data_IF_741442585290
#
_entry.id   IF_741442585290
#
_cell.length_a   1.000
_cell.length_b   1.000
_cell.length_c   1.000
_cell.angle_alpha   90.00
_cell.angle_beta   90.00
_cell.angle_gamma   90.00
#
_symmetry.space_group_name_H-M   'P 1'
#
loop_
_entity.id
_entity.type
_entity.pdbx_description
1 polymer ?
#
# COMPACT_ATOMS: atom_id res chain seq x y z
N UNK A 1 -1.69 -96.58 -16.47
CA UNK A 1 -0.02 -97.41 -16.59
C UNK A 1 0.42 -95.50 -16.27
N UNK A 2 1.47 -95.61 -14.96
CA UNK A 2 2.78 -95.01 -15.56
C UNK A 2 2.36 -93.56 -14.98
N UNK A 3 3.21 -93.37 -13.79
CA UNK A 3 3.23 -92.10 -13.17
C UNK A 3 4.38 -91.43 -13.89
N UNK A 4 4.65 -89.86 -13.45
CA UNK A 4 5.88 -89.38 -13.17
C UNK A 4 5.63 -87.67 -12.85
N UNK A 5 5.71 -87.19 -12.29
CA UNK A 5 5.98 -85.83 -11.80
C UNK A 5 6.86 -84.83 -12.09
N UNK A 6 6.53 -83.87 -12.61
CA UNK A 6 7.54 -82.30 -12.46
C UNK A 6 6.40 -81.06 -12.70
N UNK A 7 6.96 -79.92 -12.09
CA UNK A 7 7.65 -78.57 -12.03
C UNK A 7 6.99 -77.97 -12.71
N UNK A 8 5.92 -76.85 -12.03
CA UNK A 8 5.79 -75.56 -12.16
C UNK A 8 6.44 -73.92 -11.45
N UNK A 9 6.93 -73.63 -11.83
CA UNK A 9 7.33 -72.10 -11.00
C UNK A 9 6.33 -71.18 -11.62
N UNK A 10 5.86 -70.70 -10.36
CA UNK A 10 4.77 -69.67 -9.73
C UNK A 10 5.57 -68.36 -9.34
N UNK A 11 5.62 -67.47 -10.48
CA UNK A 11 6.13 -66.04 -10.20
C UNK A 11 4.57 -65.08 -9.78
N UNK A 12 5.02 -64.32 -8.81
CA UNK A 12 3.81 -63.36 -8.34
C UNK A 12 5.10 -61.97 -7.78
N UNK A 13 3.88 -61.18 -8.70
CA UNK A 13 3.91 -59.67 -8.57
C UNK A 13 3.61 -59.33 -7.34
N UNK A 14 4.58 -58.10 -6.48
CA UNK A 14 4.15 -57.49 -5.49
C UNK A 14 3.12 -56.04 -5.87
N UNK A 15 2.60 -56.43 -4.63
CA UNK A 15 1.08 -55.16 -4.47
C UNK A 15 1.61 -53.82 -4.02
N UNK A 16 1.18 -52.94 -4.50
CA UNK A 16 1.75 -51.68 -4.00
C UNK A 16 1.62 -51.20 -3.04
N UNK A 17 2.30 -50.42 -1.68
CA UNK A 17 1.92 -50.01 -0.49
C UNK A 17 0.82 -48.76 -0.78
N UNK A 18 0.14 -48.34 0.39
CA UNK A 18 -0.65 -47.61 0.49
C UNK A 18 0.09 -46.55 1.18
N UNK A 19 1.19 -46.19 1.78
CA UNK A 19 1.88 -45.23 2.26
C UNK A 19 2.37 -44.66 1.42
N UNK A 20 3.00 -44.49 0.43
CA UNK A 20 3.13 -44.06 -0.92
C UNK A 20 2.62 -42.71 -1.61
N UNK A 21 1.28 -43.07 -1.24
CA UNK A 21 0.19 -42.14 -1.67
C UNK A 21 0.29 -41.00 -1.00
N UNK A 22 -0.09 -41.57 0.30
CA UNK A 22 -0.04 -40.22 1.10
C UNK A 22 1.25 -39.29 1.22
N UNK A 23 2.29 -39.79 1.42
CA UNK A 23 3.55 -39.06 1.04
C UNK A 23 3.17 -37.99 -0.60
N UNK A 24 2.94 -38.79 -1.61
CA UNK A 24 2.95 -37.99 -2.84
C UNK A 24 2.12 -36.75 -2.62
N UNK A 25 0.71 -37.02 -2.21
CA UNK A 25 -0.32 -36.41 -1.88
C UNK A 25 0.42 -34.51 -1.37
N UNK A 26 1.23 -34.85 0.09
CA UNK A 26 1.80 -34.10 0.41
C UNK A 26 3.08 -33.05 -0.12
N UNK A 27 3.57 -33.69 -0.61
CA UNK A 27 4.36 -33.26 -1.59
C UNK A 27 4.10 -32.65 -2.80
N UNK A 28 2.68 -32.64 -3.22
CA UNK A 28 2.15 -32.05 -4.42
C UNK A 28 1.63 -30.59 -4.11
N UNK A 29 0.71 -30.98 -2.57
CA UNK A 29 0.28 -29.90 -2.08
C UNK A 29 1.30 -28.66 -1.17
N UNK A 30 2.39 -29.25 -1.33
CA UNK A 30 3.93 -28.21 -0.71
C UNK A 30 4.01 -27.29 -2.71
N UNK A 31 4.05 -28.35 -3.19
CA UNK A 31 4.57 -27.34 -4.40
C UNK A 31 3.05 -26.95 -5.01
N UNK A 32 2.11 -26.98 -5.03
CA UNK A 32 0.97 -26.19 -4.86
C UNK A 32 0.57 -24.64 -4.51
N UNK A 33 0.76 -24.95 -2.85
CA UNK A 33 1.16 -23.59 -2.17
C UNK A 33 2.24 -23.04 -2.17
N UNK A 34 3.42 -23.26 -3.20
CA UNK A 34 4.62 -22.62 -3.34
C UNK A 34 4.69 -21.77 -5.25
N UNK A 35 3.72 -22.53 -5.70
CA UNK A 35 3.20 -22.03 -6.95
C UNK A 35 2.05 -20.77 -7.11
N UNK A 36 1.02 -20.80 -5.84
CA UNK A 36 0.37 -19.29 -5.51
C UNK A 36 1.10 -18.56 -4.74
N UNK A 37 2.33 -18.07 -4.79
CA UNK A 37 3.32 -17.25 -4.28
C UNK A 37 4.25 -16.51 -5.18
N UNK A 38 4.15 -16.86 -6.23
CA UNK A 38 5.09 -16.32 -7.30
C UNK A 38 4.57 -15.48 -8.73
N UNK A 39 4.57 -14.25 -8.66
CA UNK A 39 4.35 -12.76 -10.15
C UNK A 39 3.13 -12.73 -9.99
N UNK A 40 2.95 -11.92 -9.47
CA UNK A 40 1.99 -10.41 -10.15
C UNK A 40 3.44 -10.05 -11.51
N UNK A 41 2.37 -10.56 -12.42
CA UNK A 41 3.10 -9.92 -13.63
C UNK A 41 3.46 -8.13 -13.35
N UNK A 42 4.09 -7.67 -13.83
CA UNK A 42 4.46 -6.40 -14.12
C UNK A 42 3.30 -5.39 -14.52
N UNK A 43 2.46 -4.39 -13.79
CA UNK A 43 1.11 -3.83 -14.05
C UNK A 43 1.52 -3.22 -15.38
N UNK A 44 0.31 -3.71 -16.28
CA UNK A 44 0.60 -3.39 -17.50
C UNK A 44 0.14 -1.70 -17.56
N UNK A 45 0.86 -0.95 -17.74
CA UNK A 45 1.00 0.32 -18.13
C UNK A 45 -0.49 1.01 -18.74
N UNK A 46 -1.57 1.40 -18.49
CA UNK A 46 -2.49 1.90 -19.14
C UNK A 46 -2.64 3.57 -19.25
N UNK A 47 -2.45 4.43 -20.16
CA UNK A 47 -2.68 5.74 -19.86
C UNK A 47 -3.82 5.48 -19.40
N UNK A 48 -4.14 6.30 -17.94
CA UNK A 48 -5.49 6.83 -17.41
C UNK A 48 -6.60 7.27 -18.96
N UNK A 49 -7.82 6.15 -19.03
CA UNK A 49 -8.51 6.91 -20.27
C UNK A 49 -9.62 7.21 -19.41
N UNK A 50 -9.41 9.00 -19.49
CA UNK A 50 -10.09 9.92 -19.13
C UNK A 50 -10.10 11.00 -17.58
N UNK A 51 -8.60 10.69 -16.94
CA UNK A 51 -8.70 11.63 -15.86
C UNK A 51 -7.79 12.96 -16.54
N UNK A 52 -8.34 13.99 -15.99
CA UNK A 52 -8.17 15.46 -16.91
C UNK A 52 -7.96 15.91 -15.47
N UNK A 53 -7.11 17.20 -15.15
CA UNK A 53 -7.03 18.22 -14.53
C UNK A 53 -6.65 19.70 -14.34
N UNK A 54 -8.19 20.83 -14.38
CA UNK A 54 -8.36 22.31 -14.93
C UNK A 54 -7.14 22.75 -14.06
N UNK A 55 -6.21 23.92 -14.95
CA UNK A 55 -5.07 24.99 -14.19
C UNK A 55 -6.53 25.94 -13.29
N UNK A 56 -5.80 26.53 -12.19
CA UNK A 56 -6.44 27.72 -11.91
C UNK A 56 -6.34 29.34 -12.75
N UNK A 57 -5.36 28.71 -13.62
CA UNK A 57 -5.28 30.27 -14.69
C UNK A 57 -4.28 30.77 -13.97
N UNK A 58 -3.27 30.66 -13.23
CA UNK A 58 -2.48 31.71 -12.55
C UNK A 58 -0.94 30.95 -12.75
N UNK A 59 0.04 31.44 -12.40
CA UNK A 59 0.97 31.00 -12.11
C UNK A 59 2.49 32.02 -10.99
N UNK A 60 3.28 31.93 -10.37
CA UNK A 60 4.10 32.48 -9.44
C UNK A 60 5.17 33.19 -10.87
N UNK A 61 5.95 34.38 -10.17
CA UNK A 61 6.46 34.55 -11.35
C UNK A 61 8.10 34.73 -10.83
N UNK A 62 8.42 34.34 -10.23
CA UNK A 62 9.87 33.63 -9.15
C UNK A 62 9.13 32.69 -8.94
N UNK A 63 11.00 31.74 -9.32
CA UNK A 63 10.76 30.30 -8.93
C UNK A 63 11.38 30.17 -7.02
N UNK A 64 10.94 31.17 -6.57
CA UNK A 64 11.30 31.11 -5.10
C UNK A 64 10.27 31.71 -4.38
N UNK A 65 9.06 30.83 -4.21
CA UNK A 65 8.28 30.88 -3.45
C UNK A 65 7.72 30.96 -2.25
N UNK A 66 7.74 31.82 -1.61
CA UNK A 66 7.38 32.59 -0.03
C UNK A 66 6.32 32.11 0.55
N UNK A 67 6.40 31.49 1.85
CA UNK A 67 5.03 30.58 2.40
C UNK A 67 5.14 31.12 4.23
N UNK A 68 4.24 32.39 4.32
CA UNK A 68 4.44 32.18 6.07
C UNK A 68 3.23 31.92 6.45
N UNK A 69 3.30 30.72 7.86
CA UNK A 69 2.40 29.84 8.13
C UNK A 69 2.07 30.80 8.97
N UNK A 70 0.86 30.95 9.86
CA UNK A 70 0.63 31.61 10.99
C UNK A 70 -0.50 30.86 12.29
N UNK A 71 0.42 30.41 13.12
CA UNK A 71 -0.25 29.51 13.92
C UNK A 71 -1.59 30.15 14.50
N UNK A 72 -2.42 29.26 15.24
CA UNK A 72 -3.60 30.01 16.03
C UNK A 72 -2.86 29.44 17.49
N UNK A 73 -2.11 29.60 17.90
CA UNK A 73 -0.90 28.87 19.11
C UNK A 73 -2.44 29.27 20.39
N UNK A 74 -2.92 30.28 20.70
CA UNK A 74 -3.65 30.99 21.27
C UNK A 74 -5.02 30.31 21.54
N UNK A 75 -5.61 29.42 20.75
CA UNK A 75 -6.50 28.86 20.38
C UNK A 75 -6.62 27.49 20.64
N UNK A 76 -7.61 27.14 21.63
CA UNK A 76 -8.00 25.79 22.59
C UNK A 76 -8.01 24.73 21.34
N UNK A 77 -8.92 24.88 19.95
CA UNK A 77 -8.90 24.35 19.10
C UNK A 77 -7.95 23.85 18.06
N UNK A 78 -6.64 24.61 18.05
CA UNK A 78 -5.34 24.49 17.27
C UNK A 78 -4.40 23.87 18.22
N UNK A 79 -4.02 22.22 17.50
CA UNK A 79 -2.91 21.47 17.52
C UNK A 79 -1.72 22.11 17.27
N UNK A 80 -0.83 22.36 18.33
CA UNK A 80 0.28 22.85 17.83
C UNK A 80 1.17 21.80 16.48
N UNK A 81 1.05 20.62 16.12
CA UNK A 81 1.51 19.81 15.31
C UNK A 81 0.94 20.43 13.78
N UNK A 82 0.29 21.32 13.88
CA UNK A 82 -0.44 21.29 12.40
C UNK A 82 0.21 22.45 11.97
N UNK A 83 0.95 23.03 12.78
CA UNK A 83 2.18 24.08 12.01
C UNK A 83 3.18 23.20 11.07
N UNK A 84 4.06 22.52 12.05
CA UNK A 84 5.08 21.23 11.18
C UNK A 84 4.13 20.24 10.26
N UNK A 85 3.33 19.96 10.06
CA UNK A 85 2.34 19.10 8.80
C UNK A 85 2.05 19.84 8.04
N UNK A 86 1.51 21.35 7.97
CA UNK A 86 1.89 22.20 6.81
C UNK A 86 3.29 22.11 5.81
N UNK A 87 3.66 22.37 6.99
CA UNK A 87 5.14 22.29 6.47
C UNK A 87 5.74 21.18 5.95
N UNK A 88 5.51 19.88 6.70
CA UNK A 88 5.72 18.80 5.85
C UNK A 88 5.20 18.69 4.13
N UNK A 89 3.65 19.09 4.58
CA UNK A 89 3.46 19.52 2.63
C UNK A 89 3.89 20.08 1.98
N UNK A 90 4.13 21.45 1.95
CA UNK A 90 4.69 21.90 1.06
C UNK A 90 6.08 21.22 0.99
N UNK A 91 7.10 20.50 1.86
CA UNK A 91 8.71 19.85 1.76
C UNK A 91 7.91 18.74 0.74
N UNK A 92 7.27 17.92 1.31
CA UNK A 92 6.91 16.65 0.09
C UNK A 92 6.56 17.42 -1.39
N UNK A 93 5.39 18.45 -1.86
CA UNK A 93 6.10 18.83 -3.19
C UNK A 93 7.26 18.85 -3.45
N UNK A 94 7.96 19.07 -3.13
CA UNK A 94 9.31 19.65 -3.74
C UNK A 94 10.08 18.56 -3.83
N UNK A 95 9.58 17.54 -3.07
CA UNK A 95 10.83 16.31 -3.38
C UNK A 95 9.95 15.52 -4.43
N UNK A 96 8.86 14.96 -4.19
CA UNK A 96 7.63 14.57 -5.25
C UNK A 96 8.39 15.40 -6.57
N UNK A 97 8.31 16.57 -7.19
CA UNK A 97 9.10 17.24 -7.87
C UNK A 97 9.96 16.18 -8.64
N UNK A 98 11.29 15.87 -7.38
CA UNK A 98 12.02 15.76 -7.96
C UNK A 98 12.24 14.03 -8.21
N UNK A 99 11.23 13.43 -8.13
CA UNK A 99 10.90 12.25 -8.43
C UNK A 99 10.39 11.55 -9.44
N UNK A 100 9.52 12.83 -9.96
CA UNK A 100 8.99 12.74 -10.85
C UNK A 100 9.58 13.76 -12.22
N UNK A 101 10.60 14.32 -12.02
CA UNK A 101 11.32 14.80 -13.02
C UNK A 101 12.01 14.21 -13.40
N UNK A 102 13.07 13.10 -12.39
CA UNK A 102 13.71 12.07 -12.52
C UNK A 102 13.13 10.91 -13.79
N UNK A 103 11.91 10.46 -13.41
CA UNK A 103 11.26 9.99 -14.00
C UNK A 103 10.54 10.50 -15.88
N UNK A 104 10.50 11.32 -15.48
CA UNK A 104 9.13 11.68 -16.66
C UNK A 104 9.98 13.25 -17.35
N UNK A 105 11.03 13.78 -16.84
CA UNK A 105 11.80 14.80 -17.14
C UNK A 105 11.57 16.01 -16.63
N UNK A 106 10.98 17.06 -17.42
CA UNK A 106 10.80 18.38 -17.02
C UNK A 106 11.87 19.44 -15.86
N UNK A 107 12.95 18.93 -15.80
CA UNK A 107 14.32 19.01 -14.57
C UNK A 107 14.00 20.51 -14.92
N UNK A 108 12.98 21.84 -15.65
CA UNK A 108 13.29 22.96 -15.19
C UNK A 108 12.24 23.03 -13.93
N UNK A 109 11.37 22.61 -13.86
CA UNK A 109 10.77 22.63 -12.61
C UNK A 109 11.10 22.38 -11.23
N UNK A 110 12.49 21.73 -11.10
CA UNK A 110 13.28 21.41 -10.11
C UNK A 110 13.70 23.44 -9.68
N UNK A 111 13.43 23.83 -10.25
CA UNK A 111 13.92 25.22 -10.08
C UNK A 111 13.20 26.15 -8.66
N UNK A 112 11.82 25.86 -9.22
CA UNK A 112 11.02 26.10 -7.60
C UNK A 112 11.95 25.33 -6.31
N UNK A 113 11.28 26.48 -5.85
CA UNK A 113 11.84 26.35 -4.00
C UNK A 113 10.84 26.84 -3.54
N UNK A 114 10.53 26.41 -1.90
CA UNK A 114 9.13 26.45 -1.12
C UNK A 114 10.41 27.35 -0.01
N UNK A 115 10.16 28.63 0.32
CA UNK A 115 10.89 29.05 1.48
C UNK A 115 9.47 29.49 2.77
N UNK A 116 9.37 28.18 3.12
CA UNK A 116 8.08 28.45 4.62
C UNK A 116 8.99 29.44 6.20
N UNK A 117 8.31 29.98 6.19
CA UNK A 117 8.20 30.54 7.34
C UNK A 117 7.13 31.04 8.76
N UNK A 118 7.47 31.06 9.53
CA UNK A 118 6.13 30.32 10.69
C UNK A 118 6.19 32.46 11.56
N UNK A 119 4.93 32.79 11.65
CA UNK A 119 4.58 34.27 12.09
C UNK A 119 5.19 34.26 13.44
N UNK A 120 5.68 34.91 13.66
CA UNK A 120 6.65 35.81 15.05
C UNK A 120 7.64 34.41 15.30
N UNK A 121 7.88 33.75 14.68
CA UNK A 121 9.31 32.88 14.63
C UNK A 121 10.34 33.50 13.67
N UNK A 122 9.82 33.47 12.37
CA UNK A 122 11.11 33.57 11.18
C UNK A 122 10.56 34.51 10.12
N UNK A 123 8.91 35.06 10.19
CA UNK A 123 8.51 35.49 9.16
C UNK A 123 8.85 36.58 8.60
N UNK A 124 10.00 37.44 8.74
CA UNK A 124 10.62 38.67 8.76
C UNK A 124 12.10 38.18 7.55
N UNK A 125 12.01 36.64 7.50
CA UNK A 125 12.97 35.97 6.04
C UNK A 125 12.14 36.05 5.04
N UNK A 126 10.40 36.35 5.30
CA UNK A 126 9.57 35.61 4.04
C UNK A 126 8.90 37.19 3.48
N UNK A 127 9.07 38.31 4.51
CA UNK A 127 9.03 39.71 3.70
C UNK A 127 7.71 40.00 3.66
N UNK A 128 7.27 40.23 2.47
CA UNK A 128 5.69 40.06 2.06
C UNK A 128 6.28 38.46 1.36
N UNK A 129 4.69 37.72 1.85
CA UNK A 129 4.73 36.04 1.11
C UNK A 129 4.33 36.51 -0.07
N UNK A 130 4.43 35.28 -0.84
CA UNK A 130 3.32 34.65 -1.87
C UNK A 130 2.21 34.33 -1.58
N UNK A 131 2.23 33.40 -0.58
CA UNK A 131 1.01 32.49 -0.02
C UNK A 131 1.32 32.77 1.16
N UNK A 132 0.13 32.77 1.89
CA UNK A 132 -0.33 32.66 3.61
C UNK A 132 -0.48 31.85 3.88
N UNK A 133 -0.58 31.03 4.93
CA UNK A 133 -1.52 29.69 5.53
C UNK A 133 -1.78 30.74 6.88
N UNK A 134 -3.26 30.37 6.89
CA UNK A 134 -4.07 30.68 8.45
C UNK A 134 -4.78 29.27 8.78
N UNK A 135 -5.27 29.12 9.91
CA UNK A 135 -6.13 28.37 10.51
C UNK A 135 -6.92 28.73 11.49
N UNK A 136 -8.53 27.88 11.10
CA UNK A 136 -9.61 28.52 11.64
C UNK A 136 -10.12 26.90 12.44
N UNK A 137 -11.29 27.12 13.23
CA UNK A 137 -11.76 26.35 13.90
C UNK A 137 -12.45 25.01 13.21
N UNK A 138 -13.28 25.49 12.12
CA UNK A 138 -14.51 24.89 11.67
C UNK A 138 -14.51 26.07 9.99
N UNK A 139 -14.89 25.89 9.35
CA UNK A 139 -15.90 26.46 8.00
C UNK A 139 -17.39 26.53 8.50
N UNK A 140 -18.07 25.87 8.80
CA UNK A 140 -19.21 25.80 9.45
C UNK A 140 -19.90 24.77 8.66
N UNK A 141 -21.24 24.19 9.21
CA UNK A 141 -22.07 23.89 8.19
C UNK A 141 -22.61 23.46 6.94
N UNK A 142 -22.50 25.54 6.60
CA UNK A 142 -22.86 26.12 5.33
C UNK A 142 -21.82 25.40 4.36
N UNK A 143 -20.36 25.07 4.56
CA UNK A 143 -19.07 24.85 3.97
C UNK A 143 -18.75 22.98 4.23
N UNK A 144 -18.75 22.16 3.20
CA UNK A 144 -18.28 21.38 3.65
C UNK A 144 -16.71 21.34 3.32
N UNK A 145 -16.14 22.32 3.22
CA UNK A 145 -14.69 22.29 3.05
C UNK A 145 -14.31 22.28 4.56
N UNK A 146 -12.46 21.32 4.19
CA UNK A 146 -11.80 21.19 4.94
C UNK A 146 -10.65 22.45 5.33
N UNK A 147 -10.20 22.85 3.89
CA UNK A 147 -9.51 23.63 2.97
C UNK A 147 -9.73 24.74 2.24
N UNK A 148 -9.03 25.83 2.53
CA UNK A 148 -9.78 26.62 1.27
C UNK A 148 -8.48 27.43 0.39
N UNK A 149 -7.88 27.70 -0.58
CA UNK A 149 -6.97 28.51 -1.12
C UNK A 149 -7.62 29.50 -1.94
N UNK A 150 -7.74 30.93 -1.71
CA UNK A 150 -8.34 31.99 -1.92
C UNK A 150 -7.45 32.76 -3.13
N UNK A 151 -7.28 32.19 -4.36
CA UNK A 151 -6.91 32.85 -5.54
C UNK A 151 -7.22 34.07 -5.97
N UNK A 152 -5.99 34.79 -6.85
CA UNK A 152 -6.83 36.34 -7.07
C UNK A 152 -5.59 36.23 -8.45
N UNK A 153 -5.91 36.09 -9.68
CA UNK A 153 -5.38 36.65 -10.86
C UNK A 153 -5.32 37.75 -11.54
N UNK A 154 -4.05 38.21 -11.77
CA UNK A 154 -4.18 39.73 -12.08
C UNK A 154 -5.29 39.37 -14.03
N UNK A 155 -5.97 40.41 -13.96
CA UNK A 155 -6.69 40.68 -15.10
C UNK A 155 -6.12 40.44 -16.81
N UNK A 156 -6.35 39.69 -17.76
CA UNK A 156 -5.52 39.42 -18.42
C UNK A 156 -3.88 39.09 -18.48
N UNK A 157 -3.23 38.55 -17.36
CA UNK A 157 -1.82 38.31 -17.36
C UNK A 157 -1.67 36.61 -17.14
N UNK A 158 -2.63 36.15 -16.41
CA UNK A 158 -2.39 34.64 -15.84
C UNK A 158 -1.44 34.50 -15.08
N UNK A 159 -0.97 35.86 -14.09
CA UNK A 159 -0.30 35.85 -12.94
C UNK A 159 -0.94 35.46 -11.24
N UNK A 160 -0.59 35.39 -10.31
CA UNK A 160 -0.98 35.52 -9.11
C UNK A 160 -0.99 36.83 -8.50
N UNK A 161 -1.98 37.31 -8.00
CA UNK A 161 -1.69 38.62 -7.11
C UNK A 161 -1.11 38.22 -5.68
N UNK A 162 -0.30 38.52 -5.27
CA UNK A 162 0.10 38.53 -4.14
C UNK A 162 -0.80 39.31 -2.78
N UNK A 163 -0.34 38.28 -1.52
CA UNK A 163 -0.63 37.46 -1.22
C UNK A 163 -1.70 36.17 -2.08
N UNK A 164 -1.87 35.13 -1.94
CA UNK A 164 -2.80 33.93 -1.76
C UNK A 164 -2.90 33.53 -0.18
N UNK A 165 -4.22 33.36 -0.25
CA UNK A 165 -4.49 32.71 0.73
C UNK A 165 -4.92 31.43 1.05
N UNK A 166 -4.28 30.36 1.80
CA UNK A 166 -4.57 29.16 2.12
C UNK A 166 -5.26 29.06 3.65
N UNK A 167 -6.67 28.68 4.26
CA UNK A 167 -7.34 28.76 5.05
C UNK A 167 -7.43 26.88 5.61
N UNK A 168 -7.32 26.81 6.88
CA UNK A 168 -7.21 25.32 6.68
C UNK A 168 -7.88 24.96 7.76
N UNK A 169 -8.75 23.89 8.27
CA UNK A 169 -9.80 23.74 9.39
C UNK A 169 -9.21 23.18 10.42
N UNK A 170 -9.51 23.31 12.11
CA UNK A 170 -8.76 22.22 12.41
C UNK A 170 -10.02 21.13 13.16
N UNK A 171 -11.51 21.43 12.81
CA UNK A 171 -12.24 20.50 12.42
C UNK A 171 -12.99 20.23 11.14
N UNK A 172 -14.14 19.25 11.46
CA UNK A 172 -14.74 18.81 9.89
C UNK A 172 -15.82 19.82 10.55
N UNK A 173 -16.55 20.05 9.57
CA UNK A 173 -17.75 21.22 9.15
C UNK A 173 -19.19 20.77 9.88
N UNK A 174 -19.04 19.73 10.56
CA UNK A 174 -20.21 19.83 11.73
C UNK A 174 -19.27 19.82 13.21
N UNK A 175 -17.71 20.51 12.89
CA UNK A 175 -17.59 20.97 14.13
C UNK A 175 -17.38 20.03 15.48
N UNK A 176 -17.70 18.05 15.04
CA UNK A 176 -17.34 17.50 15.78
C UNK A 176 -16.27 16.58 16.02
N UNK A 177 -15.59 16.28 14.94
CA UNK A 177 -14.36 15.72 14.59
C UNK A 177 -13.29 16.57 14.25
N UNK A 178 -12.44 16.15 15.53
CA UNK A 178 -10.94 17.35 15.00
C UNK A 178 -10.49 16.25 14.05
N UNK A 179 -9.56 17.47 13.47
CA UNK A 179 -8.66 16.66 12.32
C UNK A 179 -7.70 16.03 12.84
N UNK A 180 -6.89 14.78 12.18
CA UNK A 180 -5.62 14.48 12.69
C UNK A 180 -4.17 15.07 11.91
N UNK A 181 -3.11 14.66 12.41
CA UNK A 181 -1.95 15.27 12.01
C UNK A 181 -2.10 14.57 10.66
N UNK A 182 -2.40 13.98 10.29
CA UNK A 182 -2.18 13.13 8.72
C UNK A 182 -3.68 13.99 7.93
N UNK A 183 -4.40 14.18 8.64
CA UNK A 183 -5.55 14.66 7.56
C UNK A 183 -5.52 16.04 7.49
N UNK A 184 -4.74 17.03 8.22
CA UNK A 184 -4.09 17.97 8.11
C UNK A 184 -2.82 18.55 6.83
N UNK A 185 -1.82 17.33 6.71
CA UNK A 185 -1.28 17.27 6.07
C UNK A 185 -1.70 17.41 4.58
N UNK A 186 -3.21 16.12 4.58
CA UNK A 186 -3.19 15.88 3.09
C UNK A 186 -4.19 16.91 2.87
N UNK A 187 -4.68 17.21 3.66
CA UNK A 187 -5.49 19.10 3.18
C UNK A 187 -4.51 19.92 2.72
N UNK A 188 -3.69 20.58 3.86
CA UNK A 188 -2.42 21.14 3.34
C UNK A 188 -1.84 21.15 2.31
N UNK A 189 -1.50 19.75 1.83
CA UNK A 189 -0.84 19.39 0.62
C UNK A 189 -1.47 19.49 -0.52
N UNK A 190 -3.10 19.20 -0.69
CA UNK A 190 -4.23 19.88 -1.43
C UNK A 190 -3.93 21.28 -1.83
N UNK A 191 -4.34 21.88 -0.92
CA UNK A 191 -4.35 23.43 -0.61
C UNK A 191 -3.29 24.22 -1.14
N UNK A 192 -2.02 23.41 -0.68
CA UNK A 192 -0.88 23.96 -1.50
C UNK A 192 -0.90 23.61 -3.43
N UNK A 193 -1.12 22.50 -3.61
CA UNK A 193 -1.50 22.12 -5.16
C UNK A 193 -2.24 23.37 -5.91
N UNK A 194 -3.40 24.12 -4.85
CA UNK A 194 -4.20 25.23 -5.58
C UNK A 194 -3.48 26.71 -5.44
N UNK A 195 -2.45 26.55 -4.58
CA UNK A 195 -1.40 27.93 -4.55
C UNK A 195 -0.33 27.60 -5.61
N UNK A 196 -0.26 26.89 -5.81
CA UNK A 196 0.47 26.27 -6.88
C UNK A 196 0.22 26.05 -8.87
N UNK A 197 -1.24 26.40 -8.59
CA UNK A 197 -2.24 26.75 -10.10
C UNK A 197 -2.98 25.42 -10.45
N UNK A 198 -2.98 24.55 -9.53
CA UNK A 198 -3.49 23.58 -9.92
C UNK A 198 -5.13 23.77 -9.72
N UNK A 199 -6.47 23.43 -10.42
CA UNK A 199 -7.60 22.81 -9.66
C UNK A 199 -7.69 21.67 -9.46
N UNK A 200 -8.99 21.10 -9.06
CA UNK A 200 -9.68 20.07 -9.37
C UNK A 200 -9.54 18.83 -9.89
N UNK A 201 -8.81 17.71 -9.95
CA UNK A 201 -8.31 16.30 -10.77
C UNK A 201 -9.89 15.84 -10.93
N UNK A 202 -10.69 15.62 -11.88
CA UNK A 202 -12.05 14.81 -12.29
C UNK A 202 -12.31 13.42 -11.80
N UNK A 203 -11.10 12.60 -11.35
CA UNK A 203 -11.40 11.60 -10.98
C UNK A 203 -10.61 11.42 -9.49
N UNK A 204 -11.00 10.22 -8.97
CA UNK A 204 -10.82 10.34 -7.17
C UNK A 204 -9.73 9.50 -6.79
N UNK A 205 -9.38 8.27 -7.83
CA UNK A 205 -8.57 7.25 -7.19
C UNK A 205 -7.44 7.16 -8.47
N UNK A 206 -6.76 7.29 -9.00
CA UNK A 206 -5.09 6.97 -9.73
C UNK A 206 -5.28 5.16 -10.02
N UNK A 207 -4.48 5.20 -11.40
CA UNK A 207 -4.43 3.74 -11.68
C UNK A 207 -3.60 2.59 -10.45
N UNK A 208 -3.13 3.37 -10.01
CA UNK A 208 -2.09 2.11 -9.12
C UNK A 208 -2.73 1.91 -7.54
N UNK A 209 -4.51 2.74 -7.34
CA UNK A 209 -5.23 2.70 -6.61
C UNK A 209 -4.96 3.52 -5.22
N UNK A 210 -4.34 4.26 -5.48
CA UNK A 210 -4.09 5.60 -4.67
C UNK A 210 -5.51 6.66 -4.78
N UNK A 211 -5.48 6.91 -3.89
CA UNK A 211 -6.16 8.50 -3.81
C UNK A 211 -5.49 9.30 -4.47
N UNK A 212 -6.35 10.51 -5.29
CA UNK A 212 -6.00 11.67 -6.07
C UNK A 212 -5.80 12.50 -5.08
N UNK A 213 -4.75 13.49 -5.36
CA UNK A 213 -4.54 14.44 -4.45
C UNK A 213 -5.52 15.86 -4.23
N UNK A 214 -5.27 15.77 -6.02
CA UNK A 214 -6.33 17.15 -6.42
C UNK A 214 -7.58 16.62 -6.40
N UNK A 215 -8.39 15.64 -5.99
CA UNK A 215 -9.82 15.17 -6.25
C UNK A 215 -10.55 16.25 -5.09
N UNK A 216 -11.08 16.74 -5.39
CA UNK A 216 -12.31 17.70 -4.65
C UNK A 216 -12.55 17.42 -3.28
N UNK A 217 -13.14 16.06 -3.40
CA UNK A 217 -13.65 15.67 -1.81
C UNK A 217 -12.50 14.93 -1.38
N UNK A 218 -12.41 14.94 0.05
CA UNK A 218 -11.31 14.47 0.88
C UNK A 218 -12.00 12.97 0.96
N UNK A 219 -11.28 11.90 0.32
CA UNK A 219 -11.03 10.93 0.06
C UNK A 219 -11.09 9.67 1.49
N UNK A 220 -10.63 9.99 2.27
CA UNK A 220 -10.41 9.67 3.72
C UNK A 220 -11.72 9.88 4.86
N UNK A 221 -11.83 8.79 5.67
CA UNK A 221 -12.10 9.47 7.34
C UNK A 221 -11.79 10.31 8.13
N UNK A 222 -12.36 11.57 7.79
CA UNK A 222 -11.81 12.76 8.68
C UNK A 222 -11.82 12.39 9.97
N UNK A 223 -10.40 12.48 10.80
CA UNK A 223 -10.32 12.34 12.43
C UNK A 223 -9.85 10.58 12.55
N UNK A 224 -9.82 10.21 11.20
CA UNK A 224 -9.11 8.62 11.44
C UNK A 224 -7.63 8.40 11.68
N UNK A 225 -7.03 7.86 12.72
CA UNK A 225 -5.60 8.01 12.67
C UNK A 225 -4.65 6.82 11.95
N UNK A 226 -5.54 6.04 10.99
CA UNK A 226 -5.06 5.13 10.05
C UNK A 226 -5.23 5.32 8.46
N UNK A 227 -5.45 7.07 8.65
CA UNK A 227 -5.00 7.81 6.95
C UNK A 227 -4.03 7.64 6.65
N UNK A 228 -4.05 7.44 5.41
CA UNK A 228 -2.66 7.36 4.76
C UNK A 228 -2.09 8.96 4.05
N UNK A 229 -0.86 8.95 3.84
CA UNK A 229 -0.27 10.25 3.45
C UNK A 229 -0.67 10.15 1.76
N UNK A 230 -1.32 10.92 1.46
CA UNK A 230 -1.67 11.07 0.13
C UNK A 230 -0.62 12.00 -1.09
N UNK A 231 -0.15 11.50 -1.55
CA UNK A 231 1.12 12.48 -2.76
C UNK A 231 0.32 13.10 -4.26
N UNK A 232 0.73 13.96 -4.77
CA UNK A 232 0.76 14.29 -5.77
C UNK A 232 0.67 13.39 -7.25
N UNK A 233 -0.09 13.33 -8.10
CA UNK A 233 -0.53 12.31 -9.26
C UNK A 233 0.68 12.79 -10.20
N UNK A 234 0.72 11.87 -11.17
CA UNK A 234 1.69 11.96 -12.08
C UNK A 234 1.05 13.06 -13.23
N UNK A 235 -0.67 13.11 -13.00
CA UNK A 235 -1.40 14.10 -13.59
C UNK A 235 -1.20 15.71 -13.16
N UNK A 236 -0.99 15.71 -11.84
CA UNK A 236 -0.70 16.95 -11.08
C UNK A 236 0.76 17.30 -11.61
N UNK A 237 1.41 16.12 -11.33
CA UNK A 237 3.04 16.98 -11.80
C UNK A 237 3.23 17.21 -13.13
N UNK A 238 2.37 16.64 -14.10
CA UNK A 238 1.95 17.17 -15.50
C UNK A 238 1.80 18.39 -15.46
N UNK A 239 0.63 18.42 -15.27
CA UNK A 239 -0.18 19.82 -14.89
C UNK A 239 1.29 21.24 -14.52
N UNK A 240 1.02 20.73 -13.45
CA UNK A 240 2.55 21.67 -12.76
C UNK A 240 3.65 22.14 -13.60
N UNK A 241 4.16 21.17 -14.03
CA UNK A 241 5.61 21.26 -15.54
C UNK A 241 4.90 22.26 -16.47
N UNK A 242 3.27 22.08 -16.77
CA UNK A 242 2.97 22.98 -18.02
C UNK A 242 2.66 24.62 -17.74
N UNK A 243 2.15 24.45 -16.44
CA UNK A 243 1.57 25.95 -15.38
C UNK A 243 3.23 26.84 -15.36
N UNK A 244 4.50 25.82 -15.27
CA UNK A 244 5.49 26.23 -14.98
C UNK A 244 6.92 26.41 -16.05
N UNK A 245 6.04 25.91 -17.10
CA UNK A 245 7.51 25.77 -18.53
C UNK A 245 8.04 26.98 -18.68
N UNK A 246 7.56 28.48 -18.67
CA UNK A 246 8.71 29.11 -18.44
C UNK A 246 10.18 29.58 -17.79
N UNK A 247 9.75 28.16 -16.66
CA UNK A 247 11.29 28.08 -16.30
C UNK A 247 12.45 27.37 -16.86
N UNK A 248 12.40 27.16 -17.85
CA UNK A 248 13.10 26.47 -19.11
C UNK A 248 13.79 28.08 -19.27
N UNK A 249 12.84 28.95 -19.45
CA UNK A 249 14.05 30.09 -19.85
C UNK A 249 15.00 30.47 -18.81
N UNK A 250 16.38 30.40 -19.21
CA UNK A 250 17.49 31.08 -18.26
C UNK A 250 17.31 32.05 -17.82
N UNK A 251 16.76 33.14 -18.23
CA UNK A 251 16.44 34.94 -18.05
C UNK A 251 15.30 35.51 -17.45
N UNK A 252 14.28 34.63 -16.72
CA UNK A 252 13.80 34.18 -15.68
C UNK A 252 12.22 33.85 -16.77
N UNK A 253 11.12 34.70 -16.04
CA UNK A 253 9.30 34.92 -16.01
C UNK A 253 9.54 36.50 -17.29
N UNK A 254 9.11 36.08 -18.11
CA UNK A 254 8.57 36.73 -19.23
C UNK A 254 7.11 37.12 -19.87
N UNK A 255 6.61 37.62 -20.23
CA UNK A 255 5.15 37.78 -20.52
C UNK A 255 3.97 37.49 -19.90
N UNK A 256 3.15 37.13 -20.33
CA UNK A 256 2.05 36.27 -19.69
C UNK A 256 2.23 34.72 -18.78
N UNK A 257 1.42 34.92 -17.60
CA UNK A 257 1.86 33.82 -16.86
C UNK A 257 0.47 32.47 -17.47
N UNK A 258 0.26 31.57 -16.80
CA UNK A 258 -0.14 30.61 -17.19
C UNK A 258 -2.00 30.59 -17.15
N UNK A 259 -2.77 30.88 -18.26
CA UNK A 259 -4.14 30.61 -18.52
C UNK A 259 -4.91 29.66 -18.11
N UNK A 260 -5.85 29.40 -17.40
CA UNK A 260 -7.05 27.85 -17.13
C UNK A 260 -6.90 27.38 -18.52
N UNK A 261 -6.16 26.01 -18.03
CA UNK A 261 -6.15 25.01 -19.26
C UNK A 261 -6.69 23.60 -18.64
N UNK A 262 -6.77 22.60 -19.41
CA UNK A 262 -7.39 21.48 -18.83
C UNK A 262 -6.42 20.15 -19.19
N UNK A 263 -5.24 19.44 -18.62
CA UNK A 263 -4.60 18.80 -18.82
C UNK A 263 -5.05 17.28 -18.91
N UNK A 264 -4.86 16.18 -19.74
CA UNK A 264 -4.43 14.71 -19.44
C UNK A 264 -3.67 14.73 -19.60
N UNK A 265 -3.02 13.26 -18.56
CA UNK A 265 -2.19 12.40 -19.00
C UNK A 265 -1.51 11.92 -20.81
N UNK A 266 -0.35 12.91 -20.78
CA UNK A 266 0.39 12.05 -22.78
C UNK A 266 0.04 10.77 -22.29
N UNK A 267 0.05 9.62 -23.46
CA UNK A 267 0.37 8.40 -24.14
C UNK A 267 1.87 8.09 -23.05
N UNK A 268 1.86 6.56 -21.99
CA UNK A 268 3.00 5.84 -22.04
C UNK A 268 3.30 6.61 -20.53
N UNK A 269 2.61 7.90 -19.90
CA UNK A 269 2.42 8.15 -18.09
C UNK A 269 2.05 7.30 -17.43
N UNK A 270 2.00 6.29 -16.75
CA UNK A 270 0.92 5.77 -15.97
C UNK A 270 0.21 6.82 -14.89
N UNK A 271 -0.96 7.06 -14.82
CA UNK A 271 -1.76 7.82 -13.63
C UNK A 271 -1.34 7.27 -12.14
N UNK A 272 -0.77 7.64 -11.63
CA UNK A 272 -0.21 7.38 -10.23
C UNK A 272 0.43 8.12 -9.22
N UNK A 273 0.30 7.97 -7.78
CA UNK A 273 1.07 8.74 -7.10
C UNK A 273 2.39 8.85 -7.03
N UNK A 274 2.81 10.39 -7.11
CA UNK A 274 4.61 10.64 -6.74
C UNK A 274 5.13 10.57 -5.38
N UNK A 275 5.11 9.56 -5.00
CA UNK A 275 6.31 9.48 -3.80
C UNK A 275 7.40 10.03 -3.61
N UNK A 276 7.79 10.57 -2.39
CA UNK A 276 9.34 10.66 -2.68
C UNK A 276 10.17 9.49 -2.46
N UNK A 277 11.35 10.05 -2.82
CA UNK A 277 12.56 9.01 -2.80
C UNK A 277 12.42 7.90 -1.39
N UNK A 278 12.86 9.02 -0.55
CA UNK A 278 12.88 8.94 0.89
C UNK A 278 11.50 7.75 1.24
N UNK A 279 10.16 7.64 1.02
CA UNK A 279 9.06 7.11 1.24
C UNK A 279 9.03 5.62 0.43
N UNK A 280 9.38 5.50 -1.13
CA UNK A 280 9.61 4.81 -2.07
C UNK A 280 10.72 3.72 -1.02
N UNK A 281 11.63 4.15 -0.48
CA UNK A 281 12.71 3.18 -0.07
C UNK A 281 12.60 2.69 1.13
N UNK A 282 11.95 3.57 1.98
CA UNK A 282 10.89 2.74 3.30
C UNK A 282 10.35 1.96 3.14
N UNK A 283 9.20 2.18 2.30
CA UNK A 283 8.34 1.20 1.93
C UNK A 283 8.75 -0.37 1.23
N UNK A 284 9.84 -0.07 0.47
CA UNK A 284 10.55 -1.51 -0.09
C UNK A 284 11.81 -1.75 1.26
N UNK A 285 11.82 -1.13 1.98
CA UNK A 285 12.79 -1.91 3.25
C UNK A 285 11.57 -2.48 4.45
N UNK A 286 10.41 -1.76 4.32
CA UNK A 286 9.07 -2.63 5.25
C UNK A 286 8.99 -3.77 4.35
N UNK A 287 8.90 -4.03 2.97
CA UNK A 287 8.24 -4.92 2.17
C UNK A 287 9.48 -6.32 2.43
N UNK A 288 10.27 -5.77 2.34
CA UNK A 288 11.67 -6.98 2.38
C UNK A 288 11.64 -7.44 4.08
N UNK A 289 11.66 -6.68 4.81
CA UNK A 289 11.42 -6.68 6.42
C UNK A 289 10.39 -8.15 6.25
N UNK A 290 8.89 -7.36 5.82
CA UNK A 290 7.90 -8.79 6.31
C UNK A 290 8.25 -9.54 5.22
N UNK A 291 8.60 -9.85 3.77
CA UNK A 291 9.12 -11.00 3.45
C UNK A 291 10.02 -11.77 3.80
N UNK A 292 11.00 -11.28 5.10
CA UNK A 292 11.83 -12.32 5.36
C UNK A 292 11.12 -12.84 6.66
N UNK A 293 10.35 -11.68 7.16
CA UNK A 293 9.21 -12.14 8.23
C UNK A 293 8.79 -13.66 8.03
N UNK A 294 7.50 -13.53 6.65
CA UNK A 294 6.91 -14.32 5.74
C UNK A 294 7.81 -15.83 5.77
N UNK A 295 9.02 -15.95 4.93
CA UNK A 295 10.15 -16.91 4.77
C UNK A 295 10.34 -17.44 6.45
N UNK A 296 10.93 -16.74 7.26
CA UNK A 296 11.40 -17.22 8.74
C UNK A 296 9.79 -18.00 9.34
N UNK A 297 8.87 -17.79 8.88
CA UNK A 297 7.41 -18.37 9.62
C UNK A 297 7.06 -19.66 9.49
N UNK A 298 7.70 -19.15 7.49
CA UNK A 298 7.63 -20.96 6.52
C UNK A 298 8.19 -21.53 6.88
N UNK A 299 9.72 -21.34 7.32
CA UNK A 299 10.64 -22.40 7.64
C UNK A 299 10.70 -22.74 8.99
N UNK A 300 10.39 -21.89 10.09
CA UNK A 300 10.00 -22.96 11.12
C UNK A 300 8.46 -23.74 11.04
N UNK A 301 7.71 -23.40 10.44
CA UNK A 301 6.47 -24.47 10.01
C UNK A 301 6.89 -25.64 9.63
N UNK A 302 7.78 -25.19 8.52
CA UNK A 302 8.24 -26.69 7.42
C UNK A 302 9.17 -27.45 8.67
N UNK A 303 10.29 -26.93 9.67
CA UNK A 303 11.01 -27.69 9.66
C UNK A 303 9.96 -28.40 11.08
N UNK A 304 8.98 -27.73 11.80
CA UNK A 304 8.43 -28.31 13.21
C UNK A 304 7.27 -29.08 12.15
N UNK A 305 7.03 -29.43 10.96
CA UNK A 305 6.10 -30.51 10.28
C UNK A 305 6.78 -31.73 9.95
N UNK A 306 8.17 -31.35 9.39
CA UNK A 306 8.90 -32.30 9.35
C UNK A 306 9.47 -33.12 10.36
N UNK A 307 10.09 -32.32 11.36
CA UNK A 307 9.92 -33.04 12.80
C UNK A 307 8.75 -33.80 13.17
N UNK A 308 7.93 -33.71 13.06
CA UNK A 308 6.10 -34.11 13.40
C UNK A 308 6.34 -35.42 12.50
N UNK A 309 6.51 -35.29 11.39
CA UNK A 309 6.66 -36.78 10.35
C UNK A 309 7.71 -37.63 10.79
N UNK A 310 8.66 -37.04 11.10
CA UNK A 310 9.98 -38.03 11.83
C UNK A 310 9.78 -39.06 12.61
N UNK A 311 8.92 -38.27 13.74
CA UNK A 311 8.55 -39.09 15.26
C UNK A 311 7.18 -39.84 14.85
N UNK A 312 6.34 -39.69 13.95
CA UNK A 312 5.49 -40.63 13.72
C UNK A 312 5.46 -41.81 12.66
N UNK A 313 6.96 -41.46 11.67
CA UNK A 313 7.80 -42.36 11.23
C UNK A 313 8.42 -43.50 11.67
N UNK A 314 8.87 -42.52 13.00
CA UNK A 314 9.91 -43.69 14.10
C UNK A 314 8.25 -44.54 14.56
N UNK A 315 7.53 -43.90 15.11
CA UNK A 315 6.34 -44.85 15.88
C UNK A 315 5.62 -45.86 15.24
N UNK A 316 5.75 -45.33 14.24
CA UNK A 316 5.22 -46.34 13.01
C UNK A 316 5.58 -47.67 12.72
N UNK A 317 7.05 -47.14 12.47
CA UNK A 317 7.80 -48.02 12.47
C UNK A 317 8.24 -49.55 13.34
N UNK A 318 7.91 -48.82 14.58
CA UNK A 318 8.19 -49.46 15.98
C UNK A 318 6.87 -50.88 15.92
N UNK A 319 6.05 -50.48 15.11
CA UNK A 319 5.27 -51.20 14.91
C UNK A 319 5.37 -52.78 13.37
N UNK A 320 6.10 -53.40 14.62
CA UNK A 320 6.47 -55.01 13.89
C UNK A 320 5.25 -55.88 13.68
N UNK A 321 5.00 -56.65 12.73
CA UNK A 321 3.83 -57.22 12.87
C UNK A 321 3.87 -58.50 13.84
N UNK A 322 2.77 -58.66 14.58
CA UNK A 322 2.57 -60.33 15.49
C UNK A 322 2.94 -61.01 14.83
N UNK A 323 3.94 -62.05 15.31
CA UNK A 323 3.90 -63.55 14.83
C UNK A 323 2.95 -64.61 14.58
N UNK A 324 2.81 -65.02 13.49
CA UNK A 324 1.74 -66.03 12.70
C UNK A 324 2.08 -67.02 13.96
N UNK A 325 1.09 -67.21 14.64
CA UNK A 325 1.02 -68.64 15.26
C UNK A 325 0.80 -69.77 14.17
N UNK A 326 1.13 -70.59 14.55
CA UNK A 326 0.89 -72.04 14.45
C UNK A 326 0.15 -72.72 15.07
N UNK A 327 -1.05 -73.07 14.43
CA UNK A 327 -2.43 -73.60 14.79
C UNK A 327 -2.33 -75.31 14.48
N UNK A 328 -1.98 -75.81 16.04
CA UNK A 328 -1.57 -76.98 15.99
C UNK A 328 -3.59 -77.94 16.28
N UNK A 329 -3.94 -78.81 15.28
CA UNK A 329 -5.26 -79.00 15.59
C UNK A 329 -4.75 -80.34 16.47
N UNK A 330 -6.01 -80.34 17.59
CA UNK A 330 -5.80 -81.42 18.39
C UNK A 330 -7.25 -81.65 18.07
N UNK A 331 -7.49 -83.22 17.44
CA UNK A 331 -8.75 -83.93 17.24
C UNK A 331 -9.92 -84.29 18.19
N UNK A 332 -10.74 -83.70 18.29
CA UNK A 332 -11.70 -84.64 19.33
C UNK A 332 -12.34 -85.87 18.58
N UNK A 333 -12.04 -86.93 19.69
CA UNK A 333 -12.84 -88.04 19.45
C UNK A 333 -14.55 -88.55 20.13
N UNK A 334 -15.15 -89.06 19.45
CA UNK A 334 -16.26 -89.25 19.60
C UNK A 334 -17.06 -89.97 20.79
N UNK A 335 -17.99 -90.11 21.56
CA UNK A 335 -18.47 -90.02 22.96
C UNK A 335 -19.14 -91.61 22.73
N UNK A 336 -18.99 -92.40 23.46
CA UNK A 336 -19.93 -93.39 23.94
C UNK A 336 -19.69 -94.39 25.38
N UNK A 337 -20.67 -95.22 26.08
CA UNK A 337 -21.77 -94.42 26.90
C UNK A 337 -21.87 -95.13 28.94
N UNK A 338 -22.95 -94.63 29.44
CA UNK A 338 -23.36 -95.06 29.93
C UNK A 338 -23.66 -96.15 31.13
N UNK A 339 -23.71 -95.22 32.86
CA UNK A 339 -23.85 -96.15 33.55
C UNK A 339 -23.48 -98.11 33.71
N UNK A 340 -23.00 -98.47 35.05
CA UNK A 340 -23.95 -99.09 35.77
C UNK A 340 -22.86 -99.35 37.08
N UNK A 341 -23.87 -99.80 38.39
CA UNK A 341 -23.53 -99.64 39.95
C UNK A 341 -22.67 -100.95 40.39
N UNK A 342 -21.95 -100.44 41.48
CA UNK A 342 -21.74 -101.00 42.50
C UNK A 342 -20.62 -102.22 42.74
N UNK A 343 -20.29 -102.42 44.12
CA UNK A 343 -19.78 -103.44 45.12
C UNK A 343 -18.87 -104.81 44.60
N UNK A 344 -17.28 -104.27 45.70
CA UNK A 344 -16.82 -104.77 47.05
C UNK A 344 -17.00 -106.76 46.43
N UNK A 345 -15.34 -107.09 47.08
CA UNK A 345 -14.78 -108.38 46.89
C UNK A 345 -15.40 -109.89 46.40
N UNK A 346 -14.24 -109.95 46.01
CA UNK A 346 -12.86 -111.13 46.62
C UNK A 346 -11.65 -110.97 45.77
#
# INVERSE_FOLDING_TARGET
MGKSLQTTHNTTAPSSGKSGLALRMLFLLGILLVMTTSFNPASNTHAATGAEIPTEGGTWTNPAISIVITPASNMPWFEASYTYDVNYAITRWAKSIIAYTDAYGSYYLRKLSFVTCVSGVNDTLCGTPDIRVQFIQSFGSESAGLGLTSLRIQQNSGIFVIPTTTTLAAYDPTNTTQLTDTDMFNIASHEFGHALGLNHATVSIADDGTFELMFLSYGQAVGNPRNSLEAPSTLDMYALSNVYDWLVNPSGFSGTGHFATVYSLPPGIAYGSVYPYSEQIQTLQDSINQLRLEILIVAVVAGFLLAVALVLGILLARKKPDQAQSVSWLIVGPPAPVEVCGYSEK
#
